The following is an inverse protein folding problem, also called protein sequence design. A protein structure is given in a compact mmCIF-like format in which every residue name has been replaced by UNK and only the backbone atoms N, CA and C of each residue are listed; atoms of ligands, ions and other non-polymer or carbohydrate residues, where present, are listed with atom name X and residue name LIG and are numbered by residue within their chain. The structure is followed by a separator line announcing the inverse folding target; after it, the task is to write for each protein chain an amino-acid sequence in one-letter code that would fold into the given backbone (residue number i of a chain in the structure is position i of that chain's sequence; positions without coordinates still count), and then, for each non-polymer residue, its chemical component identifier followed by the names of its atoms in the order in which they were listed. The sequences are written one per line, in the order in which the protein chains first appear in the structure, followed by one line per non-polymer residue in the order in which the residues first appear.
data_IF_659042613992
#
_entry.id   IF_659042613992
#
_cell.length_a   1.000
_cell.length_b   1.000
_cell.length_c   1.000
_cell.angle_alpha   90.00
_cell.angle_beta   90.00
_cell.angle_gamma   90.00
#
_symmetry.space_group_name_H-M   'P 1'
#
loop_
_entity.id
_entity.type
_entity.pdbx_description
1 polymer ?
#
# COMPACT_ATOMS: atom_id res chain seq x y z
N UNK A 1 6.85 -43.13 18.67
CA UNK A 1 6.70 -42.01 16.72
C UNK A 1 5.23 -41.69 16.60
N UNK A 2 4.12 -41.91 17.19
CA UNK A 2 3.07 -41.39 16.47
C UNK A 2 3.24 -39.93 16.79
N UNK A 3 3.50 -39.58 18.39
CA UNK A 3 3.41 -37.80 18.96
C UNK A 3 4.77 -37.41 18.45
N UNK A 4 5.97 -38.00 17.53
CA UNK A 4 6.91 -37.38 16.96
C UNK A 4 5.80 -36.49 15.68
N UNK A 5 5.47 -37.37 15.19
CA UNK A 5 4.76 -36.88 13.90
C UNK A 5 3.70 -35.68 13.91
N UNK A 6 2.99 -35.72 15.10
CA UNK A 6 1.86 -34.65 15.34
C UNK A 6 2.50 -33.67 15.52
N UNK A 7 3.82 -34.00 16.58
CA UNK A 7 4.71 -32.49 16.64
C UNK A 7 5.17 -31.78 15.44
N UNK A 8 5.57 -32.34 14.56
CA UNK A 8 6.34 -31.73 13.50
C UNK A 8 4.64 -31.39 12.46
N UNK A 9 4.02 -31.68 12.18
CA UNK A 9 2.57 -31.50 11.71
C UNK A 9 2.09 -29.99 12.26
N UNK A 10 2.27 -29.81 13.32
CA UNK A 10 1.86 -28.75 14.24
C UNK A 10 2.55 -27.49 14.08
N UNK A 11 4.41 -28.21 14.28
CA UNK A 11 5.15 -26.57 13.70
C UNK A 11 4.93 -26.05 12.35
N UNK A 12 4.46 -27.35 11.29
CA UNK A 12 4.41 -26.79 9.78
C UNK A 12 3.07 -25.63 9.82
N UNK A 13 2.16 -26.09 10.61
CA UNK A 13 1.09 -25.26 10.75
C UNK A 13 1.27 -23.79 10.93
N UNK A 14 2.16 -23.62 12.38
CA UNK A 14 2.43 -22.43 13.01
C UNK A 14 3.42 -21.79 11.63
N UNK A 15 3.98 -22.07 11.18
CA UNK A 15 5.06 -21.62 10.20
C UNK A 15 4.14 -21.42 8.64
N UNK A 16 3.12 -22.36 8.44
CA UNK A 16 2.48 -21.51 7.20
C UNK A 16 1.55 -20.31 7.12
N UNK A 17 0.83 -20.25 8.54
CA UNK A 17 0.43 -19.18 8.82
C UNK A 17 1.40 -18.27 9.08
N UNK A 18 2.53 -17.80 9.79
CA UNK A 18 3.30 -16.46 9.45
C UNK A 18 3.47 -16.33 8.20
N UNK A 19 3.86 -17.12 7.02
CA UNK A 19 4.26 -16.99 5.78
C UNK A 19 2.91 -16.58 5.09
N UNK A 20 1.84 -17.01 5.61
CA UNK A 20 0.81 -16.78 5.18
C UNK A 20 0.96 -15.37 4.98
N UNK A 21 0.62 -14.42 6.61
CA UNK A 21 0.37 -12.66 6.96
C UNK A 21 1.38 -12.06 5.44
N UNK A 22 2.77 -12.73 6.26
CA UNK A 22 3.90 -12.10 4.83
C UNK A 22 3.52 -11.84 3.48
N UNK A 23 2.88 -13.17 3.16
CA UNK A 23 2.56 -13.35 1.20
C UNK A 23 1.63 -12.23 1.31
N UNK A 24 0.35 -12.09 1.72
CA UNK A 24 -1.07 -11.49 1.95
C UNK A 24 -0.23 -10.13 1.47
N UNK A 25 0.72 -9.54 2.31
CA UNK A 25 1.35 -7.98 2.71
C UNK A 25 2.22 -8.04 1.25
N UNK A 26 2.58 -8.96 0.94
CA UNK A 26 3.44 -8.87 -0.13
C UNK A 26 2.32 -8.44 -1.65
N UNK A 27 1.51 -9.81 -1.82
CA UNK A 27 0.71 -9.50 -2.76
C UNK A 27 -0.25 -7.93 -2.45
N UNK A 28 -0.64 -7.67 -1.57
CA UNK A 28 -1.20 -6.19 -1.29
C UNK A 28 -0.26 -5.09 -1.78
N UNK A 29 0.98 -5.24 -1.61
CA UNK A 29 1.81 -4.45 -2.51
C UNK A 29 2.36 -4.26 -3.54
N UNK A 30 2.25 -5.50 -4.06
CA UNK A 30 2.24 -5.54 -5.57
C UNK A 30 0.99 -4.76 -6.33
N UNK A 31 -0.22 -4.93 -5.70
CA UNK A 31 -1.15 -4.66 -6.43
C UNK A 31 -1.55 -3.42 -6.09
N UNK A 32 -1.08 -3.03 -4.89
CA UNK A 32 -1.16 -1.17 -5.07
C UNK A 32 0.22 -0.40 -5.60
N UNK A 33 1.08 -1.22 -5.76
CA UNK A 33 1.99 -0.59 -6.50
C UNK A 33 1.73 -0.09 -8.52
N UNK A 34 1.07 -1.40 -9.04
CA UNK A 34 -0.19 -1.28 -10.08
C UNK A 34 -0.96 0.07 -9.69
N UNK A 35 -2.00 -0.22 -9.11
CA UNK A 35 -2.80 1.07 -8.93
C UNK A 35 -2.34 2.20 -8.55
N UNK A 36 -1.10 2.44 -8.12
CA UNK A 36 -0.45 3.65 -8.18
C UNK A 36 -0.24 4.49 -9.43
N UNK A 37 0.51 3.55 -10.09
CA UNK A 37 0.98 3.66 -11.52
C UNK A 37 -0.05 3.89 -12.02
N UNK A 38 -1.23 3.27 -12.20
CA UNK A 38 -2.60 3.44 -12.98
C UNK A 38 -2.99 4.81 -12.70
N UNK A 39 -3.23 5.25 -11.61
CA UNK A 39 -3.55 6.56 -10.77
C UNK A 39 -2.87 7.75 -11.44
N UNK A 40 -1.66 7.73 -11.24
CA UNK A 40 -0.12 8.58 -11.89
C UNK A 40 -0.65 8.71 -13.48
N UNK A 41 -0.56 7.48 -14.27
CA UNK A 41 -0.90 7.46 -15.58
C UNK A 41 -2.22 8.71 -16.01
N UNK A 42 -3.21 8.30 -15.39
CA UNK A 42 -4.34 9.17 -15.33
C UNK A 42 -4.22 10.59 -15.31
N UNK A 43 -3.64 10.66 -13.90
CA UNK A 43 -3.42 12.11 -13.74
C UNK A 43 -2.38 12.64 -14.80
N UNK A 44 -1.29 12.24 -14.90
CA UNK A 44 -0.86 12.66 -16.28
C UNK A 44 -1.43 13.18 -17.54
N UNK A 45 -2.96 12.27 -18.00
CA UNK A 45 -3.14 12.36 -18.82
C UNK A 45 -4.18 13.40 -18.73
N UNK A 46 -5.27 13.35 -17.43
CA UNK A 46 -5.82 14.89 -17.33
C UNK A 46 -5.49 15.91 -17.29
N UNK A 47 -4.47 16.01 -16.20
CA UNK A 47 -3.39 17.19 -16.24
C UNK A 47 -3.86 17.44 -14.54
N UNK A 48 -4.76 16.60 -13.61
CA UNK A 48 -5.75 16.79 -12.62
C UNK A 48 -4.66 16.03 -11.21
N UNK A 49 -4.39 16.48 -10.58
CA UNK A 49 -3.47 15.78 -9.49
C UNK A 49 -4.35 14.94 -8.83
N UNK A 50 -3.65 13.66 -8.68
CA UNK A 50 -4.81 12.32 -8.19
C UNK A 50 -3.50 12.35 -6.80
N UNK A 51 -4.98 12.08 -5.57
CA UNK A 51 -4.60 11.78 -3.94
C UNK A 51 -5.07 10.47 -3.91
N UNK A 52 -4.14 9.90 -3.21
CA UNK A 52 -4.76 8.31 -2.66
C UNK A 52 -4.36 8.66 -0.76
N UNK A 53 -5.86 8.00 -0.43
CA UNK A 53 -5.81 8.32 1.21
C UNK A 53 -6.40 7.12 1.81
N UNK A 54 -5.80 6.34 3.22
CA UNK A 54 -5.93 6.01 3.69
C UNK A 54 -7.72 6.37 4.37
N UNK A 55 -8.40 5.34 4.47
CA UNK A 55 -9.56 5.28 5.33
C UNK A 55 -9.50 4.08 6.17
N UNK A 56 -11.25 4.55 6.99
CA UNK A 56 -11.06 2.57 8.21
C UNK A 56 -11.52 1.92 7.19
N UNK A 57 -12.09 1.57 5.73
CA UNK A 57 -12.49 1.20 5.01
C UNK A 57 -11.48 0.28 4.10
N UNK A 58 -10.31 1.09 3.69
CA UNK A 58 -9.83 0.50 2.94
C UNK A 58 -9.00 1.48 2.37
N UNK A 59 -9.10 2.80 1.49
CA UNK A 59 -8.80 3.55 0.76
C UNK A 59 -9.05 4.02 0.21
N UNK A 60 -9.05 5.41 -0.99
CA UNK A 60 -10.00 5.97 -2.03
C UNK A 60 -8.93 6.75 -3.06
N UNK A 61 -9.27 7.02 -3.97
CA UNK A 61 -8.10 8.32 -4.66
C UNK A 61 -9.16 9.05 -5.26
N UNK A 62 -8.67 10.42 -4.81
CA UNK A 62 -9.32 11.83 -4.81
C UNK A 62 -8.67 11.93 -6.22
N UNK A 63 -9.39 13.02 -6.94
CA UNK A 63 -9.25 13.95 -8.01
C UNK A 63 -9.10 13.05 -9.60
N UNK A 64 -9.84 11.66 -9.51
CA UNK A 64 -9.99 10.82 -10.86
C UNK A 64 -10.99 11.28 -11.58
N UNK A 65 -11.54 11.10 -12.47
CA UNK A 65 -12.67 11.48 -13.35
C UNK A 65 -13.27 10.12 -13.02
N UNK A 66 -15.00 10.21 -12.84
CA UNK A 66 -15.60 9.13 -12.63
C UNK A 66 -15.26 8.00 -14.28
N UNK A 67 -15.34 7.33 -14.02
CA UNK A 67 -15.37 6.42 -15.51
C UNK A 67 -16.61 6.08 -16.08
N UNK A 68 -16.76 6.19 -16.92
CA UNK A 68 -18.11 5.39 -18.04
C UNK A 68 -18.04 4.26 -17.40
N UNK A 69 -17.48 3.10 -17.20
CA UNK A 69 -18.24 1.93 -16.86
C UNK A 69 -17.27 1.77 -15.13
N UNK A 70 -18.30 1.42 -14.31
CA UNK A 70 -18.09 1.22 -12.95
C UNK A 70 -17.07 0.15 -12.78
N UNK A 71 -16.75 -0.78 -13.43
CA UNK A 71 -15.54 -1.94 -13.74
C UNK A 71 -13.96 -1.47 -13.97
N UNK A 72 -14.07 0.77 -14.42
CA UNK A 72 -12.73 0.81 -14.96
C UNK A 72 -12.43 1.77 -14.05
N UNK A 73 -13.07 1.78 -12.49
CA UNK A 73 -12.85 2.27 -11.57
C UNK A 73 -11.56 1.74 -10.77
N UNK A 74 -10.98 2.70 -9.74
CA UNK A 74 -9.85 1.91 -9.18
C UNK A 74 -10.45 1.26 -7.99
N UNK A 75 -10.13 0.27 -7.13
CA UNK A 75 -10.96 -0.86 -6.42
C UNK A 75 -10.09 0.45 -4.79
N UNK A 76 -11.20 0.41 -3.72
CA UNK A 76 -11.32 1.27 -2.87
C UNK A 76 -11.01 0.48 -1.58
N UNK A 77 -10.82 -0.86 -1.62
CA UNK A 77 -10.66 -1.87 -0.47
C UNK A 77 -9.35 -2.26 -0.29
N UNK A 78 -9.14 -3.20 0.15
CA UNK A 78 -7.84 -4.00 0.81
C UNK A 78 -8.47 -5.48 -0.06
N UNK A 79 -7.19 -6.48 -0.25
CA UNK A 79 -8.17 -7.69 -1.03
C UNK A 79 -8.45 -8.55 0.47
N UNK A 80 -7.72 -8.41 1.90
CA UNK A 80 -7.91 -8.51 3.07
C UNK A 80 -8.47 -7.96 4.34
N UNK A 81 -9.20 -7.94 4.72
CA UNK A 81 -9.92 -7.09 6.03
C UNK A 81 -9.08 -6.76 7.24
N UNK A 82 -7.97 -7.24 7.27
CA UNK A 82 -6.84 -7.58 8.62
C UNK A 82 -5.91 -6.47 7.89
N UNK A 83 -5.74 -6.42 7.04
CA UNK A 83 -4.21 -5.19 6.35
C UNK A 83 -5.46 -3.40 6.74
N UNK A 84 -4.24 -3.20 6.61
CA UNK A 84 -4.39 -1.82 7.14
C UNK A 84 -2.83 -0.92 6.71
N UNK A 85 -2.85 0.51 6.86
CA UNK A 85 -1.48 1.21 6.18
C UNK A 85 -1.41 2.34 7.27
N UNK A 86 -0.17 2.86 6.61
CA UNK A 86 -0.07 3.72 7.36
C UNK A 86 0.71 4.76 6.07
N UNK A 87 0.73 6.12 5.98
CA UNK A 87 1.52 6.90 4.99
C UNK A 87 2.44 7.66 5.94
N UNK A 88 3.59 7.18 5.08
CA UNK A 88 4.77 8.12 5.70
C UNK A 88 5.40 9.19 4.52
N UNK A 89 4.50 10.24 5.01
CA UNK A 89 4.88 11.40 4.08
C UNK A 89 6.43 11.78 4.17
N UNK A 90 7.38 11.69 3.14
CA UNK A 90 8.35 12.17 3.42
C UNK A 90 8.57 13.83 4.11
N UNK A 91 8.73 14.07 5.28
CA UNK A 91 8.91 15.59 5.70
C UNK A 91 9.50 16.49 5.36
N UNK A 92 8.31 16.99 4.05
CA UNK A 92 8.67 18.42 3.58
C UNK A 92 8.73 19.50 4.66
N UNK A 93 9.43 20.27 5.31
CA UNK A 93 8.84 21.11 5.68
C UNK A 93 8.60 22.45 5.05
N UNK A 94 7.07 22.24 4.58
CA UNK A 94 5.88 23.15 4.43
C UNK A 94 4.91 23.20 5.47
N UNK A 95 5.12 24.28 5.97
CA UNK A 95 4.63 24.90 7.62
C UNK A 95 3.09 24.84 7.46
N UNK A 96 2.82 24.43 6.19
CA UNK A 96 1.41 24.35 6.08
C UNK A 96 0.14 23.54 6.06
N UNK A 97 0.98 22.35 6.35
CA UNK A 97 0.71 20.50 6.42
C UNK A 97 -0.59 20.59 7.92
N UNK A 98 -2.00 20.34 7.33
CA UNK A 98 -3.08 20.44 8.55
C UNK A 98 -2.71 18.87 8.65
N UNK A 99 -3.74 18.43 9.21
CA UNK A 99 -3.24 17.04 10.23
C UNK A 99 -4.00 15.86 8.92
N UNK A 100 -4.94 16.48 8.02
CA UNK A 100 -4.95 15.64 7.00
C UNK A 100 -4.15 15.44 5.97
N UNK A 101 -3.16 15.72 5.78
CA UNK A 101 -1.98 15.58 5.00
C UNK A 101 -1.35 14.35 5.42
N UNK A 102 -1.49 13.67 6.67
CA UNK A 102 -0.15 12.54 7.57
C UNK A 102 -0.86 11.62 6.65
N UNK A 103 -1.93 11.66 6.18
CA UNK A 103 -2.18 10.17 5.68
C UNK A 103 -2.72 10.39 3.87
N UNK A 104 -2.11 11.23 3.61
CA UNK A 104 -2.70 11.63 2.01
C UNK A 104 -0.74 11.19 1.04
N UNK A 105 -1.10 10.22 -0.15
CA UNK A 105 -0.16 10.33 -1.08
C UNK A 105 -0.70 10.72 -2.27
N UNK A 106 0.79 11.87 -2.68
CA UNK A 106 0.46 13.16 -4.43
C UNK A 106 0.54 12.01 -5.52
N UNK A 107 -0.02 11.85 -5.89
CA UNK A 107 0.38 10.80 -7.40
C UNK A 107 0.56 11.37 -8.50
N UNK A 108 0.29 12.51 -8.88
CA UNK A 108 0.94 13.14 -10.30
C UNK A 108 0.24 14.95 -10.69
N UNK A 109 -0.08 15.40 -10.88
CA UNK A 109 0.61 15.06 -12.45
C UNK A 109 2.01 15.00 -12.70
N UNK A 110 2.73 15.61 -11.98
CA UNK A 110 4.10 16.02 -12.29
C UNK A 110 4.88 14.21 -12.63
N UNK A 111 5.48 14.51 -13.64
CA UNK A 111 6.64 13.19 -13.71
C UNK A 111 7.48 12.83 -12.67
N UNK A 112 7.84 13.70 -11.67
CA UNK A 112 8.84 13.66 -10.81
C UNK A 112 7.62 14.13 -9.40
N UNK A 113 7.46 13.26 -8.54
CA UNK A 113 6.87 13.34 -7.49
C UNK A 113 7.68 13.91 -6.00
N UNK A 114 7.50 13.58 -4.97
CA UNK A 114 8.36 13.90 -3.68
C UNK A 114 8.90 12.40 -3.03
N UNK A 115 9.72 12.15 -3.01
CA UNK A 115 9.93 10.94 -2.41
C UNK A 115 8.58 11.00 -1.04
N UNK A 116 7.44 9.19 -1.13
CA UNK A 116 6.61 8.88 -0.13
C UNK A 116 6.83 7.26 -0.14
N UNK A 117 6.15 7.19 0.77
CA UNK A 117 6.22 5.44 1.40
C UNK A 117 4.52 5.61 2.11
N UNK A 118 4.23 4.19 2.17
CA UNK A 118 3.29 3.70 2.89
C UNK A 118 3.94 2.31 3.42
N UNK A 119 3.08 2.41 4.61
CA UNK A 119 3.61 0.99 5.48
C UNK A 119 2.36 0.52 5.48
N UNK A 120 2.21 -1.20 4.97
CA UNK A 120 1.25 -2.21 4.89
C UNK A 120 1.15 -2.82 6.46
N UNK A 121 0.40 -3.40 7.11
CA UNK A 121 0.34 -4.07 8.43
C UNK A 121 -1.11 -4.89 8.34
N UNK A 122 -0.89 -5.65 9.40
CA UNK A 122 -1.30 -6.63 9.58
C UNK A 122 -2.28 -6.27 11.36
N UNK A 123 -3.80 -6.08 11.22
CA UNK A 123 -3.66 -5.26 12.46
C UNK A 123 -4.03 -6.35 13.04
N UNK A 124 -4.07 -7.77 12.97
CA UNK A 124 -4.08 -9.22 13.99
C UNK A 124 -2.09 -9.38 14.22
N UNK A 125 -1.44 -9.26 13.64
CA UNK A 125 -0.36 -9.31 13.49
C UNK A 125 0.79 -8.21 13.00
N UNK A 126 0.45 -7.21 14.49
CA UNK A 126 1.09 -5.83 14.53
C UNK A 126 2.85 -5.57 14.06
N UNK A 127 3.00 -6.53 14.43
CA UNK A 127 5.08 -7.07 14.16
C UNK A 127 5.15 -7.26 12.47
N UNK A 128 4.19 -7.61 11.98
CA UNK A 128 4.47 -7.36 10.48
C UNK A 128 4.15 -6.50 9.43
N UNK A 129 4.35 -6.14 9.41
CA UNK A 129 4.54 -4.45 7.92
C UNK A 129 5.63 -5.20 6.67
N UNK A 130 5.42 -4.00 5.71
CA UNK A 130 5.66 -3.86 4.55
C UNK A 130 5.80 -2.88 4.36
N UNK A 131 7.27 -1.72 4.01
CA UNK A 131 7.26 -0.77 3.13
C UNK A 131 7.13 -0.62 2.04
N UNK A 132 6.30 0.43 1.18
CA UNK A 132 6.04 0.74 -0.59
C UNK A 132 6.60 1.81 -0.41
N UNK A 133 7.67 2.16 -1.05
CA UNK A 133 8.31 3.40 -1.24
C UNK A 133 8.50 3.64 -3.01
N UNK A 134 8.57 5.37 -2.92
CA UNK A 134 8.95 5.89 -4.28
C UNK A 134 10.07 6.77 -4.22
N UNK A 135 10.50 7.11 -5.17
CA UNK A 135 11.95 8.01 -4.52
C UNK A 135 11.34 9.27 -5.27
N UNK A 136 10.34 9.61 -5.87
CA UNK A 136 9.45 10.19 -6.60
C UNK A 136 9.74 10.41 -8.54
N UNK A 137 10.80 9.53 -8.71
CA UNK A 137 11.05 8.93 -10.17
C UNK A 137 10.92 7.50 -10.47
N UNK A 138 10.83 6.76 -9.60
CA UNK A 138 10.69 4.90 -9.87
C UNK A 138 9.62 4.74 -9.31
N UNK A 139 8.85 4.02 -9.56
CA UNK A 139 7.55 3.56 -9.56
C UNK A 139 7.63 3.20 -8.00
N UNK A 140 6.48 3.02 -7.25
CA UNK A 140 6.63 2.37 -6.07
C UNK A 140 7.09 1.30 -5.93
N UNK A 141 7.96 0.64 -4.91
CA UNK A 141 8.49 -1.00 -4.88
C UNK A 141 8.91 -1.25 -3.11
N UNK A 142 8.59 -2.15 -3.10
CA UNK A 142 9.65 -2.52 -1.65
C UNK A 142 10.45 -3.27 -1.77
N UNK A 143 11.46 -1.50 -1.54
CA UNK A 143 12.75 -1.76 -0.79
C UNK A 143 13.07 -2.98 -0.89
N UNK A 144 14.65 -3.30 -1.38
CA UNK A 144 15.38 -4.35 -0.87
C UNK A 144 15.85 -4.26 0.60
N UNK A 145 15.73 -4.76 1.01
CA UNK A 145 16.11 -4.82 2.46
C UNK A 145 17.75 -4.51 2.86
N UNK A 146 18.31 -3.19 3.39
CA UNK A 146 19.62 -2.47 3.63
C UNK A 146 20.09 -4.04 3.94
N UNK A 147 21.53 -3.92 4.08
CA UNK A 147 22.51 -5.38 4.22
C UNK A 147 22.23 -4.85 5.72
#
# INVERSE_FOLDING_TARGET
MVLAIVAIASAGVGFAMRDGTQTQLEREALRLSALFESARARSQVTGVPVRWQVTEQGFRFAGLPPSERPEDDLPQVWLDADTMARVDAAATPSATAGADRSNTLVLGPDPIIAPQAVTLLSRTQPGKSLRLATDGVRPFAVPADPP
#
